data_IF_814897157899
#
_entry.id   IF_814897157899
#
_cell.length_a   1.000
_cell.length_b   1.000
_cell.length_c   1.000
_cell.angle_alpha   90.00
_cell.angle_beta   90.00
_cell.angle_gamma   90.00
#
_symmetry.space_group_name_H-M   'P 1'
#
loop_
_entity.id
_entity.type
_entity.pdbx_description
1 polymer ?
#
# COMPACT_ATOMS: atom_id res chain seq x y z
N UNK A 1 -27.10 33.58 30.16
CA UNK A 1 -25.26 33.58 30.47
C UNK A 1 -25.62 32.52 29.37
N UNK A 2 -25.02 32.74 28.21
CA UNK A 2 -24.54 32.45 27.14
C UNK A 2 -23.10 31.49 26.81
N UNK A 3 -23.20 30.50 27.47
CA UNK A 3 -21.83 29.71 27.11
C UNK A 3 -20.94 29.75 25.63
N UNK A 4 -20.14 30.40 25.56
CA UNK A 4 -19.03 30.56 24.53
C UNK A 4 -18.53 29.31 24.52
N UNK A 5 -18.38 28.35 23.39
CA UNK A 5 -18.14 27.72 22.89
C UNK A 5 -16.45 27.82 22.57
N UNK A 6 -15.04 27.44 22.83
CA UNK A 6 -13.86 27.03 22.44
C UNK A 6 -13.21 27.30 21.22
N UNK A 7 -12.42 27.82 20.71
CA UNK A 7 -11.92 27.75 19.42
C UNK A 7 -11.12 26.28 19.03
N UNK A 8 -11.93 26.12 17.88
CA UNK A 8 -11.41 24.58 17.71
C UNK A 8 -9.60 24.98 17.58
N UNK A 9 -8.95 24.41 18.42
CA UNK A 9 -7.60 24.03 18.47
C UNK A 9 -6.98 24.15 17.17
N UNK A 10 -5.88 24.80 16.81
CA UNK A 10 -5.42 25.23 16.19
C UNK A 10 -4.51 24.05 15.25
N UNK A 11 -5.14 23.11 14.32
CA UNK A 11 -4.67 21.78 13.59
C UNK A 11 -3.36 22.69 12.95
N UNK A 12 -2.13 22.29 13.28
CA UNK A 12 -1.01 22.02 13.17
C UNK A 12 -1.20 22.36 11.23
N UNK A 13 -1.00 23.37 10.73
CA UNK A 13 -0.50 23.38 9.15
C UNK A 13 0.77 22.94 9.02
N UNK A 14 1.28 21.69 8.37
CA UNK A 14 2.64 22.15 8.24
C UNK A 14 3.11 23.21 7.20
N UNK A 15 3.89 23.91 7.93
CA UNK A 15 3.78 25.47 7.13
C UNK A 15 5.58 25.08 6.69
N UNK A 16 5.17 25.93 5.39
CA UNK A 16 6.68 26.16 4.65
C UNK A 16 7.48 25.44 3.85
N UNK A 17 7.24 25.10 2.84
CA UNK A 17 7.99 24.64 2.15
C UNK A 17 7.64 25.56 0.72
N UNK A 18 8.26 26.05 -0.29
CA UNK A 18 7.89 26.74 -1.82
C UNK A 18 7.70 25.73 -2.76
N UNK A 19 8.04 24.59 -2.28
CA UNK A 19 7.54 23.77 -3.21
C UNK A 19 6.28 22.69 -2.84
N UNK A 20 5.91 21.74 -3.52
CA UNK A 20 5.01 21.02 -3.63
C UNK A 20 5.56 19.28 -2.90
N UNK A 21 5.04 18.94 -1.63
CA UNK A 21 5.44 18.11 -0.29
C UNK A 21 5.74 16.98 -1.49
N UNK A 22 4.75 16.72 -2.43
CA UNK A 22 4.92 15.29 -3.37
C UNK A 22 6.61 15.24 -3.95
N UNK A 23 6.85 16.16 -4.19
CA UNK A 23 7.96 16.78 -5.38
C UNK A 23 9.20 16.70 -4.67
N UNK A 24 8.97 17.13 -3.28
CA UNK A 24 10.46 17.03 -2.29
C UNK A 24 10.25 15.73 -1.76
N UNK A 25 9.09 15.46 -1.93
CA UNK A 25 9.31 13.23 -1.21
C UNK A 25 9.96 13.02 -2.48
N UNK A 26 9.35 12.92 -3.72
CA UNK A 26 10.11 12.29 -4.73
C UNK A 26 11.85 12.52 -5.11
N UNK A 27 12.42 13.45 -4.73
CA UNK A 27 13.47 14.20 -5.01
C UNK A 27 14.29 13.54 -3.53
N UNK A 28 13.76 13.38 -2.58
CA UNK A 28 14.29 12.79 -1.21
C UNK A 28 14.24 11.21 -1.53
N UNK A 29 13.72 10.72 -1.92
CA UNK A 29 13.79 9.81 -2.60
C UNK A 29 14.52 9.27 -3.68
N UNK A 30 15.08 9.59 -4.81
CA UNK A 30 15.25 9.72 -5.38
C UNK A 30 16.83 9.80 -4.95
N UNK A 31 17.16 10.65 -4.37
CA UNK A 31 18.70 10.90 -3.92
C UNK A 31 18.97 9.52 -2.94
N UNK A 32 17.86 9.25 -2.15
CA UNK A 32 18.36 8.55 -0.92
C UNK A 32 18.61 6.66 -1.81
N UNK A 33 18.41 6.71 -3.22
CA UNK A 33 18.59 5.35 -3.88
C UNK A 33 19.78 5.56 -4.42
N UNK A 34 19.83 7.20 -5.14
CA UNK A 34 21.21 7.70 -5.59
C UNK A 34 22.46 6.78 -4.96
N UNK A 35 22.82 7.08 -3.47
CA UNK A 35 23.46 7.27 -2.67
C UNK A 35 23.94 5.58 -2.48
N UNK A 36 22.72 4.85 -2.29
CA UNK A 36 22.56 3.39 -2.39
C UNK A 36 22.61 2.49 -2.95
N UNK A 37 23.24 3.12 -4.82
CA UNK A 37 23.24 2.57 -6.42
C UNK A 37 24.82 2.85 -6.81
N UNK A 38 25.42 3.99 -5.75
CA UNK A 38 26.52 4.67 -7.08
C UNK A 38 27.34 3.25 -6.75
N UNK A 39 27.80 2.86 -8.10
CA UNK A 39 29.12 2.01 -8.39
C UNK A 39 30.56 2.90 -8.58
N UNK A 40 31.06 3.10 -7.54
CA UNK A 40 32.43 4.09 -7.19
C UNK A 40 33.06 2.99 -6.63
N UNK A 41 34.34 2.59 -6.93
CA UNK A 41 35.48 2.20 -6.45
C UNK A 41 36.06 3.10 -5.24
N UNK A 42 35.32 3.12 -3.72
CA UNK A 42 35.45 4.20 -2.79
C UNK A 42 36.39 3.60 -2.08
N UNK A 43 37.72 4.32 -2.37
CA UNK A 43 38.80 4.23 -1.44
C UNK A 43 38.26 4.12 0.50
N UNK A 44 39.35 3.74 1.26
CA UNK A 44 38.86 3.18 2.66
C UNK A 44 38.56 4.68 3.33
N UNK A 45 38.96 5.62 2.76
CA UNK A 45 38.76 6.97 3.62
C UNK A 45 37.68 7.84 3.12
N UNK A 46 37.01 7.32 2.51
CA UNK A 46 35.10 7.76 2.12
C UNK A 46 34.31 6.87 2.27
N UNK A 47 34.55 5.67 2.81
CA UNK A 47 33.68 4.99 3.84
C UNK A 47 32.58 5.54 4.69
N UNK A 48 33.16 6.47 5.73
CA UNK A 48 32.58 7.31 6.86
C UNK A 48 31.87 8.04 6.06
N UNK A 49 32.77 8.99 5.16
CA UNK A 49 31.48 9.90 4.69
C UNK A 49 30.25 9.48 3.71
N UNK A 50 30.69 8.11 2.98
CA UNK A 50 29.31 7.62 2.75
C UNK A 50 28.42 6.95 3.99
N UNK A 51 29.01 6.94 4.75
CA UNK A 51 27.84 6.41 5.52
C UNK A 51 27.07 7.46 5.91
N UNK A 52 27.86 8.64 6.52
CA UNK A 52 26.85 9.24 6.97
C UNK A 52 25.91 10.27 5.70
N UNK A 53 26.69 10.38 4.27
CA UNK A 53 25.60 10.39 3.56
C UNK A 53 24.61 10.18 3.57
N UNK A 54 24.65 8.52 3.60
CA UNK A 54 23.48 7.58 3.65
C UNK A 54 22.36 7.66 4.57
N UNK A 55 23.03 7.50 5.60
CA UNK A 55 21.96 8.21 7.15
C UNK A 55 21.06 9.56 6.87
N UNK A 56 21.98 10.56 6.26
CA UNK A 56 21.20 11.78 6.15
C UNK A 56 20.47 11.66 5.47
N UNK A 57 20.39 11.14 4.07
CA UNK A 57 19.27 10.92 3.11
C UNK A 57 18.33 10.13 3.14
N UNK A 58 18.63 9.22 4.21
CA UNK A 58 17.66 8.08 5.04
C UNK A 58 16.56 8.94 5.65
N UNK A 59 17.49 9.70 6.87
CA UNK A 59 16.30 10.06 7.25
C UNK A 59 15.41 11.46 7.05
N UNK A 60 16.17 12.29 5.64
CA UNK A 60 15.80 13.30 4.80
C UNK A 60 14.21 12.42 4.28
N UNK A 61 14.43 11.77 3.90
CA UNK A 61 13.30 10.89 2.86
C UNK A 61 12.31 10.13 4.46
N UNK A 62 12.71 9.28 5.01
CA UNK A 62 11.96 9.51 6.28
C UNK A 62 10.60 10.26 6.83
N UNK A 63 11.22 11.85 6.97
CA UNK A 63 10.72 12.75 7.07
C UNK A 63 10.00 13.14 6.37
N UNK A 64 10.11 12.84 5.35
CA UNK A 64 9.36 13.62 4.24
C UNK A 64 7.88 12.30 3.81
N UNK A 65 8.97 11.11 3.87
CA UNK A 65 7.43 10.50 3.98
C UNK A 65 6.53 10.75 5.15
N UNK A 66 6.92 11.01 6.22
CA UNK A 66 5.91 11.32 7.41
C UNK A 66 5.01 12.44 7.02
N UNK A 67 5.65 13.09 7.01
CA UNK A 67 4.32 14.64 6.37
C UNK A 67 4.24 14.50 5.37
N UNK A 68 4.26 13.75 4.37
CA UNK A 68 3.35 13.00 3.29
C UNK A 68 2.27 12.24 4.11
N UNK A 69 2.44 11.48 4.66
CA UNK A 69 1.17 10.34 5.51
C UNK A 69 0.05 11.38 6.38
N UNK A 70 1.10 12.27 6.79
CA UNK A 70 0.48 13.53 7.94
C UNK A 70 -0.71 14.25 7.15
N UNK A 71 -0.05 14.79 5.81
CA UNK A 71 -1.13 15.63 4.89
C UNK A 71 -2.11 14.60 4.18
N UNK A 72 -1.98 13.62 3.90
CA UNK A 72 -2.87 12.47 3.12
C UNK A 72 -3.91 12.58 4.61
N UNK A 73 -3.65 11.78 5.37
CA UNK A 73 -4.34 11.54 6.84
C UNK A 73 -4.98 12.99 7.17
N UNK A 74 -4.95 14.11 7.41
CA UNK A 74 -5.59 15.41 7.43
C UNK A 74 -6.58 15.71 6.26
N UNK A 75 -6.24 15.29 5.01
CA UNK A 75 -6.85 15.43 3.83
C UNK A 75 -8.50 14.40 3.86
N UNK A 76 -7.74 12.73 4.20
CA UNK A 76 -8.90 11.88 4.18
C UNK A 76 -9.89 12.61 5.73
N UNK A 77 -9.59 12.55 6.89
CA UNK A 77 -10.12 12.96 7.65
C UNK A 77 -11.00 14.43 7.44
N UNK A 78 -10.79 15.36 6.85
CA UNK A 78 -11.48 16.90 6.58
C UNK A 78 -12.63 15.99 5.11
N UNK A 79 -12.63 15.46 4.26
CA UNK A 79 -13.07 14.56 3.65
C UNK A 79 -14.24 13.48 4.20
N UNK A 80 -13.86 13.41 4.55
CA UNK A 80 -14.88 12.22 5.68
C UNK A 80 -16.10 13.17 6.80
N UNK A 81 -15.18 14.35 7.09
CA UNK A 81 -16.23 14.84 7.60
C UNK A 81 -17.06 16.05 6.58
N UNK A 82 -16.51 16.47 5.72
CA UNK A 82 -17.29 17.16 4.63
C UNK A 82 -18.13 16.87 3.12
N UNK A 83 -17.84 15.28 3.05
CA UNK A 83 -18.11 14.82 1.85
C UNK A 83 -18.31 13.33 2.53
N UNK A 84 -18.82 12.43 3.60
CA UNK A 84 -19.23 11.36 3.52
C UNK A 84 -19.80 10.35 2.77
N UNK A 85 -20.89 11.12 1.76
CA UNK A 85 -21.02 10.17 0.84
C UNK A 85 -20.03 9.59 0.03
N UNK A 86 -19.29 10.29 -0.46
CA UNK A 86 -18.07 9.86 -1.16
C UNK A 86 -17.53 8.57 -0.85
N UNK A 87 -16.61 9.15 0.55
CA UNK A 87 -16.33 8.03 1.62
C UNK A 87 -17.12 6.46 0.90
N UNK A 88 -18.63 6.50 1.81
CA UNK A 88 -19.32 5.65 1.52
C UNK A 88 -19.35 4.96 -0.19
N UNK A 89 -19.32 5.68 -1.07
CA UNK A 89 -19.18 5.13 -2.71
C UNK A 89 -17.50 4.48 -3.23
N UNK A 90 -17.20 5.07 -2.14
CA UNK A 90 -15.63 4.36 -2.62
C UNK A 90 -15.51 2.74 -1.95
N UNK A 91 -15.91 2.81 -0.57
CA UNK A 91 -16.50 1.95 0.25
C UNK A 91 -16.93 0.52 -0.73
N UNK A 92 -18.36 0.82 -1.41
CA UNK A 92 -19.27 0.42 -2.14
C UNK A 92 -18.22 -0.31 -3.18
N UNK A 93 -17.28 0.56 -3.61
CA UNK A 93 -16.60 0.44 -5.32
C UNK A 93 -15.48 -1.24 -4.97
N UNK A 94 -15.15 -0.92 -3.61
CA UNK A 94 -13.85 -2.01 -2.89
C UNK A 94 -14.64 -2.83 -2.76
N UNK A 95 -15.57 -3.08 -1.99
CA UNK A 95 -16.73 -4.16 -2.12
C UNK A 95 -17.04 -5.08 -3.11
N UNK A 96 -17.29 -3.93 -4.60
CA UNK A 96 -17.67 -4.73 -5.45
C UNK A 96 -16.41 -5.37 -6.07
N UNK A 97 -15.41 -4.64 -5.99
CA UNK A 97 -14.17 -5.16 -6.55
C UNK A 97 -13.92 -6.73 -5.75
N UNK A 98 -13.92 -6.74 -4.44
CA UNK A 98 -13.55 -8.15 -3.89
C UNK A 98 -14.36 -8.94 -4.00
N UNK A 99 -15.70 -8.75 -3.96
CA UNK A 99 -17.01 -9.62 -3.96
C UNK A 99 -16.50 -10.59 -5.51
N UNK A 100 -16.48 -9.52 -6.72
CA UNK A 100 -15.92 -10.16 -8.14
C UNK A 100 -14.55 -11.14 -8.24
N UNK A 101 -13.57 -10.88 -6.82
CA UNK A 101 -12.30 -11.73 -7.11
C UNK A 101 -12.50 -12.89 -5.90
N UNK A 102 -13.76 -12.62 -5.21
CA UNK A 102 -13.87 -13.95 -4.53
C UNK A 102 -15.08 -14.94 -5.70
N UNK A 103 -15.51 -14.26 -6.08
CA UNK A 103 -16.55 -15.15 -7.40
C UNK A 103 -15.84 -15.89 -7.73
N UNK A 104 -14.51 -15.27 -8.64
CA UNK A 104 -13.61 -15.81 -9.36
C UNK A 104 -13.02 -16.76 -9.06
N UNK A 105 -12.45 -17.01 -7.85
CA UNK A 105 -12.01 -17.46 -6.55
C UNK A 105 -12.74 -19.22 -6.41
N UNK A 106 -14.10 -18.49 -6.39
CA UNK A 106 -15.06 -19.75 -5.72
C UNK A 106 -15.29 -20.58 -6.95
N UNK A 107 -15.27 -19.70 -8.28
CA UNK A 107 -15.46 -20.66 -9.70
C UNK A 107 -14.44 -21.98 -10.07
N UNK A 108 -13.13 -20.90 -9.83
CA UNK A 108 -11.96 -22.22 -9.67
C UNK A 108 -11.67 -23.17 -8.46
N UNK A 109 -12.22 -23.03 -7.97
CA UNK A 109 -12.41 -24.04 -6.82
C UNK A 109 -13.54 -24.71 -7.17
N UNK A 110 -14.41 -24.51 -7.66
CA UNK A 110 -15.77 -25.52 -8.38
C UNK A 110 -15.19 -26.33 -9.12
N UNK A 111 -14.72 -25.50 -10.38
CA UNK A 111 -13.96 -25.87 -11.72
C UNK A 111 -12.93 -27.13 -11.18
N UNK A 112 -11.96 -27.14 -10.14
CA UNK A 112 -11.16 -28.16 -9.61
C UNK A 112 -11.53 -29.54 -8.82
N UNK A 113 -12.70 -28.77 -8.32
CA UNK A 113 -14.13 -30.03 -7.07
C UNK A 113 -14.79 -31.02 -8.51
N UNK A 114 -14.82 -30.71 -9.56
CA UNK A 114 -15.06 -31.10 -10.81
C UNK A 114 -14.68 -31.94 -11.19
N UNK A 115 -13.25 -31.69 -11.77
CA UNK A 115 -11.83 -32.53 -12.14
C UNK A 115 -11.76 -33.48 -10.87
N UNK A 116 -11.91 -33.65 -9.55
CA UNK A 116 -11.68 -34.61 -8.76
C UNK A 116 -12.51 -35.51 -8.63
N UNK A 117 -13.90 -35.19 -8.63
CA UNK A 117 -14.91 -35.72 -8.76
C UNK A 117 -14.67 -36.79 -9.98
N UNK A 118 -14.44 -36.35 -11.27
CA UNK A 118 -14.67 -36.92 -12.57
C UNK A 118 -12.97 -38.17 -11.92
N UNK A 119 -11.88 -37.67 -11.60
CA UNK A 119 -11.00 -38.38 -11.77
C UNK A 119 -11.20 -39.80 -10.49
N UNK A 120 -12.19 -39.33 -9.34
CA UNK A 120 -12.44 -40.30 -8.43
C UNK A 120 -13.23 -41.57 -9.19
N UNK A 121 -14.46 -41.03 -10.21
CA UNK A 121 -15.66 -41.64 -10.49
C UNK A 121 -14.70 -42.46 -11.58
N UNK A 122 -13.37 -42.07 -12.25
CA UNK A 122 -12.78 -42.52 -13.12
C UNK A 122 -12.41 -44.32 -12.42
N UNK A 123 -11.59 -43.93 -11.57
CA UNK A 123 -10.93 -44.54 -10.34
C UNK A 123 -11.86 -45.65 -9.93
N UNK A 124 -13.03 -45.23 -9.75
CA UNK A 124 -14.05 -46.36 -9.12
C UNK A 124 -14.64 -47.10 -9.92
N UNK A 125 -14.54 -46.37 -11.17
CA UNK A 125 -14.94 -47.41 -12.57
C UNK A 125 -14.07 -48.53 -12.78
N UNK A 126 -12.93 -48.31 -13.01
CA UNK A 126 -11.65 -49.16 -13.10
C UNK A 126 -11.70 -50.35 -11.77
N UNK A 127 -12.05 -50.18 -10.62
CA UNK A 127 -11.60 -50.71 -9.91
C UNK A 127 -12.82 -52.18 -9.93
N UNK A 128 -13.96 -51.85 -10.72
CA UNK A 128 -15.36 -52.44 -11.50
C UNK A 128 -14.90 -53.04 -12.85
N UNK A 129 -14.07 -52.75 -13.50
CA UNK A 129 -13.78 -53.56 -14.54
C UNK A 129 -12.92 -54.97 -14.15
N UNK A 130 -13.51 -56.23 -14.09
CA UNK A 130 -12.77 -57.34 -14.32
C UNK A 130 -11.67 -56.98 -15.18
N UNK A 131 -10.41 -57.53 -14.46
CA UNK A 131 -9.26 -58.05 -15.23
C UNK A 131 -9.77 -58.83 -16.40
N UNK A 132 -9.77 -57.95 -17.40
CA UNK A 132 -9.35 -58.47 -18.99
C UNK A 132 -8.54 -59.70 -18.94
N UNK A 133 -9.14 -61.43 -18.66
CA UNK A 133 -7.83 -62.03 -18.97
C UNK A 133 -7.64 -62.61 -20.64
#
# INVERSE_FOLDING_TARGET
MKEASPPVSAMATPTNGSGNLVDEFEEAFQHCLNVLTKEEAVPNSDKDEMKVEVEQTTLRFIDLARQMEAFFLQKRFLLSALKPEMVVKEDINEFRLELARKDELLKRHYDKIAVWQNLLADLQGYAKSPAQG
#
